data_IF_131952978354
#
_entry.id   IF_131952978354
#
_cell.length_a   1.000
_cell.length_b   1.000
_cell.length_c   1.000
_cell.angle_alpha   90.00
_cell.angle_beta   90.00
_cell.angle_gamma   90.00
#
_symmetry.space_group_name_H-M   'P 1'
#
loop_
_entity.id
_entity.type
_entity.pdbx_description
1 polymer ?
#
# COMPACT_ATOMS: atom_id res chain seq x y z
N UNK A 1 6.34 -4.84 -43.65
CA UNK A 1 5.74 -5.59 -42.38
C UNK A 1 5.36 -5.17 -41.31
N UNK A 2 4.06 -6.01 -40.95
CA UNK A 2 2.93 -5.86 -40.23
C UNK A 2 3.49 -6.53 -38.65
N UNK A 3 3.17 -5.81 -37.53
CA UNK A 3 3.70 -6.38 -35.86
C UNK A 3 2.41 -6.37 -35.61
N UNK A 4 1.78 -7.26 -35.35
CA UNK A 4 0.18 -7.20 -34.71
C UNK A 4 0.75 -7.35 -33.31
N UNK A 5 -0.06 -6.46 -32.35
CA UNK A 5 -0.19 -6.60 -31.08
C UNK A 5 -0.28 -7.66 -30.40
N UNK A 6 -0.11 -8.21 -29.36
CA UNK A 6 -1.05 -8.74 -28.17
C UNK A 6 -1.10 -8.06 -27.03
N UNK A 7 -2.45 -7.80 -27.27
CA UNK A 7 -3.32 -7.68 -26.00
C UNK A 7 -2.11 -7.40 -24.45
N UNK A 8 -1.80 -5.75 -23.96
CA UNK A 8 -1.85 -6.14 -22.56
C UNK A 8 -3.50 -5.44 -22.49
N UNK A 9 -4.01 -6.83 -21.62
CA UNK A 9 -4.97 -6.44 -20.89
C UNK A 9 -4.81 -6.15 -19.63
N UNK A 10 -4.37 -4.77 -19.58
CA UNK A 10 -3.96 -4.43 -17.73
C UNK A 10 -5.50 -3.91 -17.62
N UNK A 11 -6.01 -5.60 -16.54
CA UNK A 11 -7.21 -5.03 -16.01
C UNK A 11 -7.30 -4.03 -14.85
N UNK A 12 -7.66 -2.64 -14.86
CA UNK A 12 -8.03 -2.07 -14.17
C UNK A 12 -9.11 -2.78 -12.92
N UNK A 13 -8.57 -3.17 -11.51
CA UNK A 13 -9.22 -3.44 -10.68
C UNK A 13 -10.94 -2.98 -10.72
N UNK A 14 -11.68 -3.46 -11.12
CA UNK A 14 -13.40 -3.27 -10.99
C UNK A 14 -13.35 -1.87 -9.96
N UNK A 15 -14.44 -1.26 -10.60
CA UNK A 15 -15.22 -0.13 -9.86
C UNK A 15 -15.23 -0.38 -8.44
N UNK A 16 -14.84 0.27 -7.39
CA UNK A 16 -14.69 0.25 -6.55
C UNK A 16 -16.49 1.30 -6.44
N UNK A 17 -17.80 0.03 -6.24
CA UNK A 17 -18.71 0.35 -6.18
C UNK A 17 -18.82 1.32 -4.82
N UNK A 18 -19.97 1.90 -4.44
CA UNK A 18 -19.97 2.80 -3.15
C UNK A 18 -20.24 1.58 -1.98
N UNK A 19 -19.02 1.75 -1.08
CA UNK A 19 -18.67 1.30 -0.13
C UNK A 19 -20.09 1.25 0.85
N UNK A 20 -20.72 0.05 0.87
CA UNK A 20 -21.72 0.07 1.91
C UNK A 20 -20.64 -0.14 3.23
N UNK A 21 -20.71 0.78 3.73
CA UNK A 21 -20.14 0.62 5.37
C UNK A 21 -21.23 0.21 5.96
N UNK A 22 -20.87 -1.54 5.53
CA UNK A 22 -21.43 -2.29 6.96
C UNK A 22 -20.85 -2.13 8.15
N UNK A 23 -21.89 -1.39 8.87
CA UNK A 23 -21.34 -0.33 10.43
C UNK A 23 -20.68 -1.98 10.87
N UNK A 24 -19.24 -1.48 11.41
CA UNK A 24 -18.58 -3.27 11.65
C UNK A 24 -18.71 -3.06 12.83
N UNK A 25 -19.87 -4.17 13.43
CA UNK A 25 -20.46 -4.78 14.61
C UNK A 25 -19.56 -6.02 14.88
N UNK A 26 -19.07 -5.69 16.17
CA UNK A 26 -18.21 -6.99 16.68
C UNK A 26 -18.70 -7.13 18.16
N UNK A 27 -19.02 -8.67 18.59
CA UNK A 27 -18.61 -8.89 20.09
C UNK A 27 -17.65 -9.13 20.45
N UNK A 28 -17.35 -8.98 21.63
CA UNK A 28 -16.21 -9.69 22.19
C UNK A 28 -16.60 -10.02 23.76
N UNK A 29 -15.88 -11.59 23.85
CA UNK A 29 -17.27 -11.91 25.07
C UNK A 29 -16.04 -12.41 26.08
N UNK A 30 -16.18 -12.50 27.52
CA UNK A 30 -14.93 -13.32 28.52
C UNK A 30 -15.71 -15.14 27.78
N UNK A 31 -14.49 -16.00 28.71
CA UNK A 31 -14.25 -17.33 28.13
C UNK A 31 -15.65 -17.56 28.50
N UNK A 32 -16.15 -17.45 30.14
CA UNK A 32 -17.22 -17.97 30.13
C UNK A 32 -18.40 -17.44 30.09
N UNK A 33 -18.43 -17.07 29.17
CA UNK A 33 -19.39 -15.87 28.10
C UNK A 33 -20.72 -15.39 29.49
N UNK A 34 -20.07 -14.91 30.65
CA UNK A 34 -20.88 -14.20 31.38
C UNK A 34 -20.89 -12.61 31.09
N UNK A 35 -19.46 -11.95 30.12
CA UNK A 35 -19.69 -11.04 30.05
C UNK A 35 -19.38 -10.57 28.09
N UNK A 36 -20.30 -9.92 27.76
CA UNK A 36 -20.10 -9.74 26.60
C UNK A 36 -20.45 -8.12 25.63
N UNK A 37 -19.40 -7.69 25.23
CA UNK A 37 -18.99 -6.27 24.52
C UNK A 37 -19.53 -6.20 23.25
N UNK A 38 -20.58 -5.30 22.70
CA UNK A 38 -19.95 -5.05 21.33
C UNK A 38 -19.54 -3.55 21.63
N UNK A 39 -18.90 -3.04 20.42
CA UNK A 39 -18.40 -2.90 19.63
C UNK A 39 -18.51 -2.11 17.91
N UNK A 40 -19.29 -0.88 17.56
CA UNK A 40 -19.68 -0.36 16.06
C UNK A 40 -19.23 0.72 16.37
N UNK A 41 -18.34 0.57 15.06
CA UNK A 41 -17.62 1.77 14.95
C UNK A 41 -16.11 2.57 15.98
N UNK A 42 -15.67 1.63 17.03
CA UNK A 42 -14.59 1.72 17.58
C UNK A 42 -15.34 2.38 18.52
N UNK A 43 -16.86 2.64 19.24
CA UNK A 43 -17.37 2.42 20.33
C UNK A 43 -17.93 1.71 21.08
N UNK A 44 -17.92 1.39 22.11
CA UNK A 44 -18.74 0.38 22.85
C UNK A 44 -20.34 1.14 22.49
N UNK A 45 -20.92 0.24 22.34
CA UNK A 45 -22.20 0.21 22.06
C UNK A 45 -23.38 -0.05 23.03
N UNK A 46 -22.68 -1.89 23.25
CA UNK A 46 -23.38 -2.51 24.39
C UNK A 46 -22.57 -2.99 25.56
N UNK A 47 -22.84 -3.29 26.80
CA UNK A 47 -22.53 -4.24 27.14
C UNK A 47 -23.25 -5.14 28.19
N UNK A 48 -23.28 -6.85 27.55
CA UNK A 48 -23.98 -7.33 28.06
C UNK A 48 -23.50 -8.39 29.40
N UNK A 49 -24.26 -8.56 30.35
CA UNK A 49 -23.56 -9.19 31.69
C UNK A 49 -24.73 -10.39 32.05
N UNK A 50 -24.69 -11.62 31.44
CA UNK A 50 -25.60 -12.64 32.07
C UNK A 50 -25.78 -12.58 33.31
N UNK A 51 -27.13 -12.32 33.97
CA UNK A 51 -27.51 -11.94 35.32
C UNK A 51 -27.97 -13.19 35.81
N UNK A 52 -27.98 -15.10 35.51
CA UNK A 52 -27.94 -15.57 35.73
C UNK A 52 -26.61 -16.28 36.23
N UNK A 53 -25.74 -16.11 35.06
CA UNK A 53 -24.41 -16.52 35.45
C UNK A 53 -23.95 -15.48 36.58
N UNK A 54 -23.83 -14.43 36.75
CA UNK A 54 -23.52 -13.48 37.73
C UNK A 54 -23.76 -13.50 39.34
N UNK A 55 -25.20 -13.84 39.44
CA UNK A 55 -25.81 -14.39 40.65
C UNK A 55 -24.93 -15.61 41.22
N UNK A 56 -24.63 -16.21 40.00
CA UNK A 56 -23.79 -17.76 41.06
C UNK A 56 -21.66 -17.73 40.82
N UNK A 57 -21.54 -16.59 40.37
CA UNK A 57 -19.65 -16.52 40.51
C UNK A 57 -19.72 -15.80 41.58
N UNK A 58 -18.66 -15.60 42.54
CA UNK A 58 -17.61 -14.78 43.09
C UNK A 58 -17.50 -13.71 42.31
N UNK A 59 -17.75 -12.25 42.93
CA UNK A 59 -17.19 -11.01 42.42
C UNK A 59 -15.60 -11.16 41.69
N UNK A 60 -14.85 -11.59 42.17
CA UNK A 60 -13.64 -11.78 41.61
C UNK A 60 -13.54 -12.36 40.35
N UNK A 61 -14.31 -13.44 40.06
CA UNK A 61 -14.55 -13.95 38.64
C UNK A 61 -15.28 -13.47 37.60
N UNK A 62 -15.96 -12.33 37.96
CA UNK A 62 -16.90 -11.14 37.34
C UNK A 62 -15.72 -9.85 37.28
N UNK A 63 -14.77 -9.78 37.82
CA UNK A 63 -14.05 -8.55 37.13
C UNK A 63 -12.64 -9.29 36.75
N UNK A 64 -12.46 -10.69 36.67
CA UNK A 64 -11.86 -11.62 35.59
C UNK A 64 -12.57 -11.40 34.09
N UNK A 65 -14.05 -11.71 33.84
CA UNK A 65 -14.59 -11.92 32.73
C UNK A 65 -14.82 -10.54 31.98
N UNK A 66 -14.88 -9.71 33.02
CA UNK A 66 -15.16 -8.19 32.87
C UNK A 66 -13.31 -7.97 32.04
N UNK A 67 -11.81 -7.91 32.43
CA UNK A 67 -10.95 -7.79 31.74
C UNK A 67 -10.65 -8.79 30.82
N UNK A 68 -11.26 -9.45 30.23
CA UNK A 68 -10.96 -10.46 29.42
C UNK A 68 -12.02 -10.21 28.17
N UNK A 69 -12.73 -9.67 28.39
CA UNK A 69 -14.46 -9.12 27.19
C UNK A 69 -13.25 -7.41 27.10
N UNK A 70 -12.56 -7.21 27.90
CA UNK A 70 -12.29 -5.86 27.73
C UNK A 70 -10.92 -5.26 26.95
N UNK A 71 -10.29 -6.80 27.03
CA UNK A 71 -8.72 -7.00 26.26
C UNK A 71 -9.30 -7.69 24.68
N UNK A 72 -10.33 -8.00 24.15
CA UNK A 72 -10.44 -8.25 23.63
C UNK A 72 -11.24 -7.20 22.78
N UNK A 73 -11.40 -6.39 23.49
CA UNK A 73 -11.83 -4.97 22.32
C UNK A 73 -10.65 -3.91 22.36
N UNK A 74 -9.44 -4.38 23.08
CA UNK A 74 -8.76 -3.09 22.75
C UNK A 74 -7.55 -3.57 21.88
N UNK A 75 -7.79 -5.47 21.55
CA UNK A 75 -6.53 -5.86 20.73
C UNK A 75 -7.14 -5.62 18.78
N UNK A 76 -8.57 -5.45 19.11
CA UNK A 76 -9.40 -5.27 18.22
C UNK A 76 -9.50 -3.98 17.48
N UNK A 77 -9.34 -2.78 18.85
CA UNK A 77 -9.45 -1.34 18.56
C UNK A 77 -7.69 -1.17 17.72
N UNK A 78 -6.43 -2.17 18.37
CA UNK A 78 -4.93 -1.88 17.76
C UNK A 78 -4.69 -2.37 16.65
N UNK A 79 -5.57 -3.33 16.18
CA UNK A 79 -5.09 -4.16 14.98
C UNK A 79 -5.31 -2.98 13.34
N UNK A 80 -6.30 -2.73 13.56
CA UNK A 80 -6.34 -1.33 12.30
C UNK A 80 -5.31 -0.26 12.67
N UNK A 81 -4.78 -0.31 13.62
CA UNK A 81 -3.65 0.91 13.31
C UNK A 81 -2.54 0.16 13.16
N UNK A 82 -2.13 -1.12 13.52
CA UNK A 82 -0.92 -1.98 12.47
C UNK A 82 -1.11 -2.29 11.68
N UNK A 83 -2.42 -2.50 10.93
CA UNK A 83 -2.43 -2.47 9.32
C UNK A 83 -2.38 -1.25 9.04
N UNK A 84 -2.92 0.18 9.63
CA UNK A 84 -2.51 1.06 8.71
C UNK A 84 -0.60 1.49 8.60
N UNK A 85 -0.08 1.45 10.07
CA UNK A 85 1.32 1.36 9.92
C UNK A 85 2.04 0.34 9.28
N UNK A 86 1.96 -1.01 8.82
CA UNK A 86 2.15 -1.82 7.91
C UNK A 86 1.73 -1.49 6.43
N UNK A 87 0.38 -0.46 5.70
CA UNK A 87 0.29 -0.30 4.69
C UNK A 87 1.35 0.97 4.58
N UNK A 88 1.52 1.78 5.49
CA UNK A 88 2.04 2.90 5.18
C UNK A 88 3.55 2.37 5.02
N UNK A 89 4.50 1.40 5.65
CA UNK A 89 6.05 1.25 5.59
C UNK A 89 5.55 0.37 4.22
N UNK A 90 4.63 -0.51 3.33
CA UNK A 90 4.54 -1.00 2.41
C UNK A 90 4.76 0.19 1.47
N UNK A 91 4.19 1.62 1.31
CA UNK A 91 4.21 2.39 0.37
C UNK A 91 5.43 3.17 0.53
N UNK A 92 6.08 3.38 1.45
CA UNK A 92 7.30 4.02 1.82
C UNK A 92 8.01 3.21 0.65
N UNK A 93 8.34 1.68 0.75
CA UNK A 93 8.95 0.65 0.00
C UNK A 93 8.90 0.77 -1.53
N UNK A 94 7.56 0.88 -1.91
CA UNK A 94 7.58 0.72 -3.19
C UNK A 94 7.46 2.43 -3.65
N UNK A 95 7.45 3.54 -3.09
CA UNK A 95 7.97 4.47 -3.31
C UNK A 95 9.52 4.89 -3.84
N UNK A 96 10.17 4.09 -2.36
CA UNK A 96 11.50 4.59 -2.83
C UNK A 96 12.20 3.52 -3.81
N UNK A 97 11.38 2.56 -4.18
CA UNK A 97 12.09 1.14 -5.47
C UNK A 97 11.43 2.41 -6.88
N UNK A 98 10.63 3.12 -6.85
CA UNK A 98 9.67 3.84 -8.15
C UNK A 98 11.15 5.11 -8.41
N UNK A 99 11.44 5.48 -7.31
CA UNK A 99 12.17 6.88 -7.14
C UNK A 99 13.55 6.21 -7.72
N UNK A 100 13.95 5.20 -7.44
CA UNK A 100 15.43 4.60 -7.57
C UNK A 100 15.49 3.87 -9.28
N UNK A 101 14.20 2.87 -9.63
CA UNK A 101 14.06 3.34 -11.10
C UNK A 101 13.83 4.42 -11.85
N UNK A 102 13.32 5.63 -11.55
CA UNK A 102 13.54 6.65 -12.24
C UNK A 102 14.75 7.24 -12.34
N UNK A 103 15.48 7.32 -11.21
CA UNK A 103 17.03 7.98 -11.36
C UNK A 103 17.76 6.96 -12.09
N UNK A 104 17.51 5.96 -12.44
CA UNK A 104 18.09 5.24 -13.30
C UNK A 104 18.03 5.71 -14.84
N UNK A 105 16.30 5.56 -15.23
CA UNK A 105 16.12 5.80 -16.45
C UNK A 105 16.55 7.12 -16.65
N UNK A 106 16.66 8.69 -15.57
CA UNK A 106 17.04 9.74 -15.82
C UNK A 106 18.76 9.93 -16.04
N UNK A 107 19.31 8.65 -15.79
CA UNK A 107 21.34 8.40 -15.89
C UNK A 107 21.23 8.34 -17.42
N UNK A 108 20.29 7.01 -17.77
CA UNK A 108 19.96 5.95 -19.15
C UNK A 108 20.18 7.00 -20.12
N UNK A 109 18.99 7.92 -19.90
CA UNK A 109 18.62 8.80 -21.37
C UNK A 109 19.86 10.23 -21.07
N UNK A 110 20.15 10.20 -19.71
CA UNK A 110 21.68 11.74 -20.39
C UNK A 110 22.61 11.18 -20.51
N UNK A 111 23.18 9.91 -20.77
CA UNK A 111 24.26 8.69 -21.41
C UNK A 111 23.95 9.06 -22.75
N UNK A 112 22.92 8.45 -22.89
CA UNK A 112 21.91 8.23 -24.62
C UNK A 112 22.00 9.78 -25.53
N UNK A 113 21.80 10.46 -24.40
CA UNK A 113 21.72 12.40 -25.32
C UNK A 113 23.17 12.30 -25.74
N UNK A 114 23.93 12.47 -24.46
CA UNK A 114 25.65 12.69 -24.59
C UNK A 114 26.15 11.37 -25.93
N UNK A 115 25.81 10.47 -25.51
CA UNK A 115 26.43 9.64 -26.91
C UNK A 115 25.98 10.08 -28.46
N UNK A 116 24.49 10.73 -28.14
CA UNK A 116 24.38 10.87 -29.29
C UNK A 116 24.82 12.07 -30.15
N UNK A 117 24.86 12.99 -28.66
CA UNK A 117 25.85 14.94 -29.23
C UNK A 117 27.04 14.36 -29.86
N UNK A 118 28.26 13.70 -29.24
CA UNK A 118 29.47 12.95 -29.49
C UNK A 118 29.29 12.68 -31.19
N UNK A 119 28.59 11.56 -31.56
CA UNK A 119 28.44 10.99 -32.79
C UNK A 119 28.21 11.87 -33.66
N UNK A 120 27.33 13.00 -34.01
CA UNK A 120 26.98 14.30 -34.29
C UNK A 120 28.29 14.99 -34.65
N UNK A 121 28.87 16.06 -33.39
CA UNK A 121 29.67 16.48 -33.69
C UNK A 121 31.17 15.98 -34.55
N UNK A 122 31.23 14.40 -34.43
CA UNK A 122 32.05 13.85 -35.06
C UNK A 122 31.35 13.54 -36.64
N UNK A 123 30.47 13.85 -37.25
CA UNK A 123 29.88 13.73 -38.46
C UNK A 123 29.99 15.00 -38.48
N UNK A 124 30.03 16.20 -38.25
CA UNK A 124 30.24 17.26 -38.80
C UNK A 124 31.85 17.60 -38.90
N UNK A 125 32.42 16.72 -38.23
CA UNK A 125 33.71 17.23 -38.09
C UNK A 125 34.42 16.47 -39.50
N UNK A 126 33.96 14.77 -39.64
CA UNK A 126 33.69 14.85 -40.86
C UNK A 126 33.63 15.31 -42.43
N UNK A 127 32.24 15.89 -42.28
CA UNK A 127 31.39 16.60 -43.10
C UNK A 127 32.82 17.65 -43.52
N UNK A 128 33.33 18.24 -42.30
CA UNK A 128 34.22 19.42 -42.69
C UNK A 128 35.57 19.10 -43.32
N UNK A 129 35.93 18.20 -42.90
CA UNK A 129 37.42 17.48 -43.45
C UNK A 129 37.24 17.14 -45.15
N UNK A 130 35.92 16.58 -45.48
CA UNK A 130 35.82 16.46 -46.63
C UNK A 130 35.47 17.36 -47.65
N UNK A 131 34.93 18.26 -46.89
CA UNK A 131 34.66 19.83 -47.94
C UNK A 131 35.76 20.67 -48.12
N UNK A 132 36.69 20.46 -46.90
CA UNK A 132 37.92 20.89 -47.18
C UNK A 132 38.76 20.16 -48.49
N UNK A 133 38.74 18.90 -48.67
CA UNK A 133 39.61 17.88 -48.92
C UNK A 133 38.91 18.84 -50.65
N UNK A 134 37.65 18.56 -50.46
CA UNK A 134 37.20 19.00 -52.01
C UNK A 134 37.12 20.39 -52.67
N UNK A 135 37.52 21.44 -52.12
CA UNK A 135 38.11 23.05 -52.17
C UNK A 135 38.97 22.94 -52.72
N UNK A 136 40.31 21.95 -52.14
CA UNK A 136 41.87 22.13 -52.13
C UNK A 136 41.95 21.31 -53.98
N UNK A 137 41.18 20.27 -54.20
CA UNK A 137 41.05 19.45 -55.72
C UNK A 137 40.59 20.54 -56.98
N UNK A 138 39.89 21.69 -56.80
CA UNK A 138 39.32 22.64 -57.70
C UNK A 138 40.23 23.77 -57.96
#
# INVERSE_FOLDING_TARGET
MSITDPAREDTFPASIGPNTHRKASMISESKDRTVAIEITDGKVTNVDIDRVTYGLIKPDRLAEAVAQAVQGVLDEIGRPRMDVDAVRARLDEVTQHVNQQLGAIYSDREQIMSQMQERVDDSIAQWRRVKQASDHVR
#
